data_IF_563977324330
#
_entry.id   IF_563977324330
#
_cell.length_a   1.000
_cell.length_b   1.000
_cell.length_c   1.000
_cell.angle_alpha   90.00
_cell.angle_beta   90.00
_cell.angle_gamma   90.00
#
_symmetry.space_group_name_H-M   'P 1'
#
loop_
_entity.id
_entity.type
_entity.pdbx_description
1 polymer ?
#
# COMPACT_ATOMS: atom_id res chain seq x y z
N UNK A 1 -3.35 27.10 -18.15
CA UNK A 1 -2.36 26.26 -19.32
C UNK A 1 -3.31 26.34 -20.90
N UNK A 2 -2.56 26.51 -21.54
CA UNK A 2 -2.92 26.99 -23.13
C UNK A 2 -3.05 25.35 -23.73
N UNK A 3 -4.29 24.90 -24.21
CA UNK A 3 -3.88 23.49 -24.77
C UNK A 3 -3.67 23.96 -26.26
N UNK A 4 -2.59 22.85 -27.06
CA UNK A 4 -2.61 23.01 -28.46
C UNK A 4 -3.63 22.06 -29.05
N UNK A 5 -3.67 23.09 -29.86
CA UNK A 5 -4.86 21.49 -30.69
C UNK A 5 -4.37 20.54 -31.24
N UNK A 6 -4.64 19.55 -32.07
CA UNK A 6 -4.50 18.24 -32.12
C UNK A 6 -3.57 18.10 -33.13
N UNK A 7 -3.86 18.89 -34.56
CA UNK A 7 -2.90 19.16 -36.01
C UNK A 7 -2.14 19.72 -35.74
N UNK A 8 -1.61 20.25 -34.30
CA UNK A 8 -0.35 20.88 -34.12
C UNK A 8 0.90 19.86 -33.22
N UNK A 9 0.52 18.69 -33.21
CA UNK A 9 0.73 17.76 -31.95
C UNK A 9 2.75 16.88 -33.07
N UNK A 10 2.49 17.03 -34.00
CA UNK A 10 3.28 16.56 -35.05
C UNK A 10 4.41 17.65 -35.39
N UNK A 11 4.02 18.70 -35.36
CA UNK A 11 5.46 19.54 -35.78
C UNK A 11 5.98 19.88 -34.89
N UNK A 12 7.69 20.20 -35.05
CA UNK A 12 8.69 20.13 -34.06
C UNK A 12 9.19 21.78 -33.58
N UNK A 13 8.76 22.73 -34.37
CA UNK A 13 7.96 23.76 -34.05
C UNK A 13 6.85 24.54 -34.64
N UNK A 14 6.49 25.26 -33.41
CA UNK A 14 5.32 25.84 -33.93
C UNK A 14 5.66 27.29 -33.45
N UNK A 15 5.12 28.30 -34.77
CA UNK A 15 4.79 29.50 -34.70
C UNK A 15 4.01 29.99 -34.52
N UNK A 16 3.60 31.19 -33.84
CA UNK A 16 2.45 31.98 -33.11
C UNK A 16 2.17 32.58 -34.26
N UNK A 17 0.67 32.96 -34.99
CA UNK A 17 0.52 33.36 -35.83
C UNK A 17 0.00 35.04 -35.50
N UNK A 18 0.33 35.34 -33.99
CA UNK A 18 0.24 36.88 -33.98
C UNK A 18 1.33 37.51 -33.48
N UNK A 19 2.31 36.70 -33.08
CA UNK A 19 3.37 37.63 -32.35
C UNK A 19 4.80 36.96 -33.61
N UNK A 20 4.28 36.14 -34.33
CA UNK A 20 5.50 35.48 -35.29
C UNK A 20 6.65 34.77 -34.25
N UNK A 21 6.97 34.62 -32.77
CA UNK A 21 7.66 33.64 -32.66
C UNK A 21 7.29 32.33 -32.67
N UNK A 22 9.02 31.36 -32.97
CA UNK A 22 8.89 29.94 -33.11
C UNK A 22 9.00 29.42 -31.07
N UNK A 23 8.19 28.64 -31.21
CA UNK A 23 8.82 27.97 -29.97
C UNK A 23 8.93 26.18 -30.23
N UNK A 24 10.12 25.54 -29.32
CA UNK A 24 10.08 24.09 -29.54
C UNK A 24 8.90 23.52 -29.40
N UNK A 25 8.47 22.40 -29.97
CA UNK A 25 7.31 21.10 -29.51
C UNK A 25 8.20 20.52 -28.78
N UNK A 26 7.97 21.06 -27.31
CA UNK A 26 8.76 20.04 -25.94
C UNK A 26 8.04 18.42 -26.28
N UNK A 27 6.58 18.35 -26.88
CA UNK A 27 5.83 17.50 -26.50
C UNK A 27 6.65 16.08 -26.78
N UNK A 28 7.45 15.92 -28.21
CA UNK A 28 8.03 15.08 -29.38
C UNK A 28 8.82 14.07 -28.03
N UNK A 29 9.63 14.60 -27.54
CA UNK A 29 10.54 14.06 -26.28
C UNK A 29 10.36 13.27 -26.00
N UNK A 30 8.82 12.15 -25.66
CA UNK A 30 9.03 11.49 -24.91
C UNK A 30 8.12 10.21 -25.89
N UNK A 31 9.08 9.57 -26.98
CA UNK A 31 8.89 8.76 -27.51
C UNK A 31 9.93 7.56 -26.94
N UNK A 32 9.05 6.38 -26.21
CA UNK A 32 9.84 5.11 -26.03
C UNK A 32 11.20 4.61 -26.29
N UNK A 33 12.37 4.46 -25.72
CA UNK A 33 13.63 3.72 -26.02
C UNK A 33 13.03 2.52 -25.72
N UNK A 34 12.54 1.37 -27.07
CA UNK A 34 12.33 0.22 -26.71
C UNK A 34 14.39 -0.28 -26.39
N UNK A 35 14.47 -0.55 -24.53
CA UNK A 35 15.72 -1.39 -25.17
C UNK A 35 15.71 -2.68 -25.28
N UNK A 36 15.54 -3.25 -26.41
CA UNK A 36 15.79 -5.18 -26.54
C UNK A 36 16.88 -5.75 -25.88
N UNK A 37 16.89 -5.89 -24.90
CA UNK A 37 17.74 -6.52 -23.87
C UNK A 37 17.89 -7.77 -24.40
N UNK A 38 19.15 -8.13 -25.03
CA UNK A 38 18.82 -9.76 -25.38
C UNK A 38 19.16 -10.39 -24.08
N UNK A 39 17.92 -11.33 -23.74
CA UNK A 39 17.80 -11.93 -22.77
C UNK A 39 18.80 -13.49 -22.58
N UNK A 40 19.80 -13.47 -21.82
CA UNK A 40 20.52 -14.30 -21.54
C UNK A 40 19.90 -15.92 -20.80
N UNK A 41 19.30 -16.58 -21.50
CA UNK A 41 18.54 -17.85 -20.59
C UNK A 41 18.82 -18.70 -19.40
N UNK A 42 20.33 -18.18 -19.25
CA UNK A 42 20.73 -18.81 -18.15
C UNK A 42 20.68 -17.90 -16.84
N UNK A 43 20.54 -16.72 -16.92
CA UNK A 43 20.01 -15.57 -16.06
C UNK A 43 18.95 -15.75 -15.51
N UNK A 44 17.91 -15.77 -15.90
CA UNK A 44 16.32 -16.58 -15.78
C UNK A 44 16.22 -18.05 -15.12
N UNK A 45 16.72 -18.80 -15.11
CA UNK A 45 17.67 -19.95 -14.43
C UNK A 45 17.76 -19.77 -13.14
N UNK A 46 18.54 -19.25 -13.49
CA UNK A 46 19.21 -18.25 -11.59
C UNK A 46 18.17 -17.89 -10.53
N UNK A 47 17.98 -16.78 -11.66
CA UNK A 47 16.63 -15.90 -11.17
C UNK A 47 15.79 -16.88 -10.25
N UNK A 48 14.93 -17.45 -10.90
CA UNK A 48 13.87 -18.33 -10.70
C UNK A 48 14.28 -19.53 -9.04
N UNK A 49 15.63 -20.02 -9.17
CA UNK A 49 15.83 -20.97 -8.35
C UNK A 49 16.64 -19.77 -6.98
N UNK A 50 16.89 -18.86 -6.92
CA UNK A 50 16.90 -17.81 -5.75
C UNK A 50 15.07 -17.11 -5.54
N UNK A 51 14.10 -17.12 -6.32
CA UNK A 51 12.60 -16.89 -5.60
C UNK A 51 12.45 -18.23 -5.11
N UNK A 52 12.13 -19.42 -5.46
CA UNK A 52 11.90 -20.53 -5.12
C UNK A 52 12.71 -20.78 -3.67
N UNK A 53 14.12 -20.50 -3.74
CA UNK A 53 14.99 -21.13 -2.25
C UNK A 53 14.44 -19.63 -1.18
N UNK A 54 14.49 -18.36 -1.98
CA UNK A 54 14.02 -18.09 -0.79
C UNK A 54 12.72 -17.36 -0.07
N UNK A 55 11.53 -17.79 -0.91
CA UNK A 55 10.29 -18.59 -0.61
C UNK A 55 10.44 -19.39 0.67
N UNK A 56 11.00 -20.10 0.62
CA UNK A 56 11.13 -21.54 1.38
C UNK A 56 12.08 -21.14 2.87
N UNK A 57 12.81 -19.88 2.68
CA UNK A 57 13.29 -19.53 4.13
C UNK A 57 12.35 -18.71 4.90
N UNK A 58 11.44 -18.29 4.24
CA UNK A 58 10.46 -17.10 4.84
C UNK A 58 9.08 -17.69 5.52
N UNK A 59 8.79 -19.09 4.55
CA UNK A 59 7.89 -19.39 5.02
C UNK A 59 7.80 -20.54 6.11
N UNK A 60 8.64 -20.35 6.82
CA UNK A 60 9.02 -21.17 8.09
C UNK A 60 9.37 -20.67 9.24
N UNK A 61 8.43 -19.39 9.37
CA UNK A 61 8.07 -18.07 10.84
C UNK A 61 6.67 -17.82 10.47
N UNK A 62 5.42 -18.16 9.62
CA UNK A 62 4.02 -17.87 10.32
C UNK A 62 3.69 -19.24 10.87
N UNK A 63 4.11 -19.52 12.21
CA UNK A 63 3.03 -19.84 12.92
C UNK A 63 1.78 -19.27 12.77
N UNK A 64 0.88 -19.34 11.74
CA UNK A 64 -0.81 -19.26 12.07
C UNK A 64 -1.40 -19.63 13.32
N UNK A 65 -1.06 -19.08 14.59
CA UNK A 65 -1.36 -19.47 15.98
C UNK A 65 -3.10 -18.49 15.50
N UNK A 66 -4.08 -19.22 15.10
CA UNK A 66 -4.92 -18.62 14.75
C UNK A 66 -5.21 -17.65 15.91
N UNK A 67 -5.20 -16.04 15.88
CA UNK A 67 -5.91 -15.09 16.87
C UNK A 67 -7.13 -15.56 17.37
N UNK A 68 -7.99 -15.66 18.60
CA UNK A 68 -9.18 -15.77 18.97
C UNK A 68 -9.64 -14.88 19.66
N UNK A 69 -10.65 -14.78 19.78
CA UNK A 69 -11.10 -13.68 21.14
C UNK A 69 -11.02 -14.23 22.54
N UNK A 70 -10.41 -13.43 23.49
CA UNK A 70 -9.98 -13.38 24.89
C UNK A 70 -8.15 -13.66 24.37
N UNK A 71 -7.45 -13.99 23.53
CA UNK A 71 -6.45 -14.14 23.12
C UNK A 71 -5.58 -12.50 23.59
N UNK A 72 -4.23 -12.50 23.99
CA UNK A 72 -3.37 -11.32 24.14
C UNK A 72 -2.59 -11.38 23.47
N UNK A 73 -2.48 -10.02 22.57
CA UNK A 73 -1.80 -9.99 21.03
C UNK A 73 -0.75 -8.86 21.68
N UNK A 74 0.16 -9.09 20.50
CA UNK A 74 1.19 -7.82 20.66
C UNK A 74 0.88 -7.50 18.95
N UNK A 75 1.16 -5.71 19.16
CA UNK A 75 1.24 -5.75 17.25
C UNK A 75 2.86 -5.58 17.23
N UNK A 76 2.94 -6.62 15.56
CA UNK A 76 4.55 -6.56 15.27
C UNK A 76 5.09 -5.87 13.94
N UNK A 77 3.95 -5.03 13.57
CA UNK A 77 3.98 -4.34 12.81
C UNK A 77 3.23 -2.82 12.81
N UNK A 78 3.48 -1.79 12.53
CA UNK A 78 3.07 -0.17 12.82
C UNK A 78 1.78 -0.32 12.03
N UNK A 79 0.76 -0.11 12.26
CA UNK A 79 -0.71 -0.20 11.87
C UNK A 79 -1.69 0.86 12.00
N UNK A 80 -2.85 0.60 11.65
CA UNK A 80 -3.62 1.52 11.84
C UNK A 80 -4.96 1.28 12.82
N UNK A 81 -5.54 1.20 13.92
CA UNK A 81 -6.52 1.63 14.62
C UNK A 81 -7.59 2.22 14.50
N UNK A 82 -8.74 1.63 13.98
CA UNK A 82 -9.93 2.35 13.72
C UNK A 82 -10.64 2.38 14.81
N UNK A 83 -11.69 3.36 14.64
CA UNK A 83 -12.96 3.56 16.11
C UNK A 83 -14.26 2.88 15.64
N UNK A 84 -14.26 2.18 14.31
CA UNK A 84 -15.40 1.54 14.52
C UNK A 84 -15.16 0.64 13.39
N UNK A 85 -16.44 -0.52 12.88
CA UNK A 85 -16.35 -1.08 11.48
C UNK A 85 -16.75 -0.28 10.07
N UNK A 86 -17.17 0.65 10.40
CA UNK A 86 -17.33 1.34 9.32
C UNK A 86 -16.04 2.60 8.81
N UNK A 87 -15.06 2.47 9.82
CA UNK A 87 -13.57 3.08 9.26
C UNK A 87 -12.91 1.55 8.46
N UNK A 88 -12.99 0.72 8.92
CA UNK A 88 -12.27 -0.69 8.65
C UNK A 88 -13.34 -0.68 7.01
N UNK A 89 -14.05 -0.79 6.48
CA UNK A 89 -14.44 -0.83 4.87
C UNK A 89 -13.63 0.37 4.98
N UNK A 90 -13.88 1.53 4.87
CA UNK A 90 -13.54 2.52 4.34
C UNK A 90 -12.01 2.19 4.06
N UNK A 91 -11.09 2.00 5.30
CA UNK A 91 -9.57 1.47 5.00
C UNK A 91 -9.68 0.61 4.04
N UNK A 92 -10.28 -0.58 3.88
CA UNK A 92 -10.05 -1.54 2.93
C UNK A 92 -10.21 -0.71 1.42
N UNK A 93 -11.77 -0.10 1.35
CA UNK A 93 -11.60 0.60 -0.03
C UNK A 93 -10.99 1.53 -0.51
N UNK A 94 -10.35 2.27 0.35
CA UNK A 94 -9.00 2.57 -0.06
C UNK A 94 -7.72 2.43 -0.28
N UNK A 95 -7.29 1.20 0.34
CA UNK A 95 -6.31 0.16 0.25
C UNK A 95 -6.41 -0.59 -1.28
N UNK A 96 -7.75 -0.91 -1.45
CA UNK A 96 -7.74 -1.50 -2.67
C UNK A 96 -7.53 -1.08 -3.87
N UNK A 97 -8.21 0.22 -3.87
CA UNK A 97 -7.74 0.86 -4.53
C UNK A 97 -6.98 1.42 -4.83
N UNK A 98 -5.60 1.58 -3.91
CA UNK A 98 -4.10 2.11 -3.71
C UNK A 98 -4.34 3.63 -3.71
N UNK A 99 -5.60 4.34 -2.76
CA UNK A 99 -5.82 5.50 -2.44
C UNK A 99 -5.15 5.77 -0.87
N UNK A 100 -3.85 6.56 -1.44
CA UNK A 100 -3.13 6.39 0.00
C UNK A 100 -3.62 7.48 0.74
N UNK A 101 -4.36 8.74 0.29
CA UNK A 101 -4.96 9.97 0.89
C UNK A 101 -6.14 9.70 1.72
N UNK A 102 -6.88 8.60 0.95
CA UNK A 102 -8.26 8.63 1.79
C UNK A 102 -7.52 7.56 3.07
N UNK A 103 -6.57 6.67 3.29
CA UNK A 103 -6.39 5.92 4.21
C UNK A 103 -5.47 7.13 5.17
N UNK A 104 -4.83 7.48 4.50
CA UNK A 104 -4.48 8.88 5.99
C UNK A 104 -5.93 10.12 6.01
N UNK A 105 -6.72 10.09 5.29
CA UNK A 105 -7.75 10.88 5.74
C UNK A 105 -8.32 10.19 7.24
N UNK A 106 -8.44 8.94 7.39
CA UNK A 106 -8.98 8.21 8.69
C UNK A 106 -8.35 8.99 9.68
N UNK A 107 -7.08 8.90 9.88
CA UNK A 107 -5.87 9.28 10.78
C UNK A 107 -6.74 10.90 11.36
N UNK A 108 -6.23 11.90 10.13
CA UNK A 108 -6.64 13.03 10.25
C UNK A 108 -7.82 13.32 11.00
N UNK A 109 -8.95 12.71 10.41
CA UNK A 109 -10.34 13.30 10.71
C UNK A 109 -10.71 12.57 12.42
N UNK A 110 -9.58 11.72 12.92
CA UNK A 110 -9.46 11.29 13.81
C UNK A 110 -10.66 9.94 13.95
N UNK A 111 -10.90 9.38 12.85
CA UNK A 111 -11.68 7.61 12.88
C UNK A 111 -10.35 6.72 12.65
N UNK A 112 -8.94 7.59 12.97
CA UNK A 112 -8.21 5.92 13.27
C UNK A 112 -7.06 6.76 13.99
N UNK A 113 -6.38 5.96 14.63
CA UNK A 113 -5.03 6.17 15.26
C UNK A 113 -3.77 5.31 14.82
N UNK A 114 -2.57 5.60 14.27
CA UNK A 114 -1.13 4.91 14.36
C UNK A 114 -0.88 4.09 15.26
N UNK A 115 -1.23 3.02 15.70
CA UNK A 115 -0.73 2.05 16.84
C UNK A 115 0.31 1.37 16.50
N UNK A 116 1.89 1.88 17.29
CA UNK A 116 2.79 1.34 17.21
C UNK A 116 3.64 0.18 17.01
N UNK A 117 4.53 -0.80 16.59
CA UNK A 117 5.08 -2.18 17.23
C UNK A 117 5.29 -2.16 18.40
N UNK A 118 5.23 -3.03 19.21
CA UNK A 118 5.22 -3.51 20.72
C UNK A 118 3.79 -2.84 21.38
N UNK A 119 3.31 -2.74 20.65
CA UNK A 119 1.99 -2.31 21.71
C UNK A 119 0.83 -3.28 21.84
N UNK A 120 0.51 -3.82 23.19
CA UNK A 120 -0.12 -5.25 23.70
C UNK A 120 -1.79 -4.52 23.70
N UNK A 121 -2.32 -6.02 23.74
CA UNK A 121 -3.72 -5.50 24.06
C UNK A 121 -4.67 -6.50 24.03
N UNK A 122 -5.69 -7.01 24.67
CA UNK A 122 -6.57 -8.16 24.46
C UNK A 122 -7.47 -8.35 23.02
N UNK A 123 -7.84 -9.52 22.66
CA UNK A 123 -8.92 -9.13 21.69
C UNK A 123 -9.94 -9.64 22.26
N UNK A 124 -10.75 -8.41 21.87
CA UNK A 124 -12.40 -8.04 22.69
C UNK A 124 -13.26 -8.74 21.35
N UNK A 125 -12.90 -8.52 20.01
CA UNK A 125 -14.17 -8.66 19.17
C UNK A 125 -13.38 -9.36 17.54
N UNK A 126 -14.13 -9.75 16.73
CA UNK A 126 -13.60 -10.15 15.78
C UNK A 126 -14.05 -9.95 14.59
N UNK A 127 -14.04 -9.90 13.24
CA UNK A 127 -15.13 -10.15 12.17
C UNK A 127 -14.13 -10.87 11.08
N UNK A 128 -14.24 -11.45 10.06
CA UNK A 128 -14.04 -11.65 8.91
C UNK A 128 -12.51 -10.69 8.55
N UNK A 129 -12.28 -9.29 8.61
CA UNK A 129 -11.46 -8.76 8.48
C UNK A 129 -10.85 -7.87 8.77
N UNK A 130 -11.16 -7.93 10.65
CA UNK A 130 -10.38 -7.25 11.22
C UNK A 130 -10.60 -7.45 12.82
N UNK A 131 -9.95 -7.48 13.91
CA UNK A 131 -9.60 -7.77 15.42
C UNK A 131 -10.24 -6.56 16.20
N UNK A 132 -11.01 -6.51 16.89
CA UNK A 132 -10.54 -5.25 17.79
C UNK A 132 -10.15 -5.59 19.14
N UNK A 133 -9.14 -4.91 19.01
CA UNK A 133 -7.87 -4.97 20.18
C UNK A 133 -8.41 -3.76 21.51
N UNK A 134 -8.81 -4.14 22.68
CA UNK A 134 -8.18 -3.48 23.81
C UNK A 134 -7.02 -3.09 23.98
N UNK A 135 -6.35 -2.25 23.75
CA UNK A 135 -4.57 -1.87 24.31
C UNK A 135 -4.70 -1.82 25.55
N UNK A 136 -3.69 -1.81 26.54
CA UNK A 136 -3.21 -1.58 27.96
C UNK A 136 -3.03 -0.13 28.43
N UNK A 137 -3.42 0.75 27.14
CA UNK A 137 -3.63 2.19 27.41
C UNK A 137 -5.28 1.67 27.86
N UNK A 138 -6.44 1.00 27.75
CA UNK A 138 -7.78 0.91 28.13
C UNK A 138 -8.80 1.08 26.47
N UNK A 139 -7.63 1.66 25.65
CA UNK A 139 -8.68 2.16 24.25
C UNK A 139 -8.45 0.89 23.62
N UNK A 140 -10.10 1.03 23.04
CA UNK A 140 -10.31 -0.12 21.46
C UNK A 140 -10.15 0.14 20.64
N UNK A 141 -9.55 -0.43 19.82
CA UNK A 141 -9.55 -0.33 18.83
C UNK A 141 -9.54 -1.51 17.36
N UNK A 142 -10.33 -1.38 16.29
CA UNK A 142 -10.40 -2.10 15.16
C UNK A 142 -9.22 -2.33 14.19
N UNK A 143 -8.32 -3.58 14.34
CA UNK A 143 -7.10 -3.69 13.72
C UNK A 143 -7.60 -4.31 12.56
N UNK A 144 -7.32 -3.57 11.12
CA UNK A 144 -7.91 -4.49 10.07
C UNK A 144 -6.76 -5.72 9.36
N UNK A 145 -5.31 -5.51 9.61
CA UNK A 145 -4.51 -6.75 9.03
C UNK A 145 -4.43 -7.16 10.29
N UNK A 146 -4.80 -8.86 10.29
CA UNK A 146 -4.72 -9.48 11.15
C UNK A 146 -3.23 -10.25 11.06
N UNK A 147 -2.11 -9.96 10.00
CA UNK A 147 -0.74 -10.28 10.35
C UNK A 147 -0.28 -9.24 10.90
N UNK A 148 -0.83 -7.92 11.49
CA UNK A 148 -0.10 -7.03 12.11
C UNK A 148 -0.19 -7.68 13.86
N UNK A 149 -1.07 -8.80 13.85
CA UNK A 149 -0.83 -8.82 15.19
C UNK A 149 -0.22 -10.58 15.42
N UNK A 150 0.49 -10.75 16.70
CA UNK A 150 1.16 -12.08 17.18
C UNK A 150 -0.04 -12.22 18.61
N UNK A 151 0.14 -13.60 18.55
CA UNK A 151 -0.33 -14.10 19.87
C UNK A 151 1.02 -14.05 20.97
N UNK A 152 0.37 -13.45 21.95
CA UNK A 152 1.46 -13.23 22.97
C UNK A 152 0.95 -14.67 23.97
N UNK A 153 1.56 -15.70 24.30
CA UNK A 153 1.68 -16.45 25.14
C UNK A 153 2.00 -16.28 26.56
N UNK A 154 0.83 -16.29 27.36
CA UNK A 154 1.16 -16.15 28.71
C UNK A 154 2.40 -17.32 29.56
#
# INVERSE_FOLDING_TARGET
MLSIPNEYREDKQLQCSHCGEIFNNYIIKRKKKKQQIRFNKFLIASFICLVFLGLKACVDSYSESSINIGDNVEVIKTTIGLMDEGGVDEFWKSTIAGDRMGVEQLIITGRGRQIFVGEQGKVIERTTSASRVRLNDGAAWWIPTLSDLKKVNE
#
